data_IF_653836890550
#
_entry.id   IF_653836890550
#
_cell.length_a   1.000
_cell.length_b   1.000
_cell.length_c   1.000
_cell.angle_alpha   90.00
_cell.angle_beta   90.00
_cell.angle_gamma   90.00
#
_symmetry.space_group_name_H-M   'P 1'
#
loop_
_entity.id
_entity.type
_entity.pdbx_description
1 polymer ?
#
# COMPACT_ATOMS: atom_id res chain seq x y z
N UNK A 1 -36.07 -87.46 20.97
CA UNK A 1 -36.01 -86.48 22.32
C UNK A 1 -34.98 -85.70 22.37
N UNK A 2 -34.32 -83.84 21.67
CA UNK A 2 -33.08 -83.49 21.82
C UNK A 2 -31.80 -83.58 21.22
N UNK A 3 -31.47 -83.27 20.31
CA UNK A 3 -31.32 -82.26 19.91
C UNK A 3 -30.04 -81.92 20.29
N UNK A 4 -28.72 -81.38 19.79
CA UNK A 4 -29.08 -80.31 18.21
C UNK A 4 -27.30 -80.12 17.49
N UNK A 5 -27.43 -79.65 16.88
CA UNK A 5 -27.11 -78.73 15.61
C UNK A 5 -25.87 -78.37 15.67
N UNK A 6 -25.32 -79.46 14.45
CA UNK A 6 -23.63 -79.09 13.86
C UNK A 6 -24.17 -78.44 12.94
N UNK A 7 -24.12 -76.50 12.85
CA UNK A 7 -24.57 -76.18 11.54
C UNK A 7 -23.25 -74.72 11.72
N UNK A 8 -22.24 -74.90 11.24
CA UNK A 8 -21.68 -73.97 10.27
C UNK A 8 -21.29 -72.76 11.33
N UNK A 9 -20.00 -72.18 11.43
CA UNK A 9 -19.48 -71.14 11.80
C UNK A 9 -19.92 -70.12 10.40
N UNK A 10 -20.47 -69.42 10.63
CA UNK A 10 -20.46 -68.13 9.36
C UNK A 10 -19.39 -67.39 9.12
N UNK A 11 -18.53 -67.65 7.62
CA UNK A 11 -17.62 -67.01 7.12
C UNK A 11 -17.48 -65.06 7.91
N UNK A 12 -16.71 -65.30 8.87
CA UNK A 12 -15.77 -63.80 8.82
C UNK A 12 -14.60 -63.39 7.78
N UNK A 13 -15.34 -63.25 6.68
CA UNK A 13 -14.03 -63.38 5.65
C UNK A 13 -14.73 -62.63 4.57
N UNK A 14 -14.89 -61.22 4.41
CA UNK A 14 -15.02 -60.40 3.36
C UNK A 14 -15.09 -58.53 3.56
N UNK A 15 -14.39 -58.47 4.63
CA UNK A 15 -14.42 -56.41 5.23
C UNK A 15 -13.70 -55.96 5.68
N UNK A 16 -12.37 -56.89 5.26
CA UNK A 16 -11.00 -56.71 6.07
C UNK A 16 -9.72 -56.22 5.23
N UNK A 17 -9.79 -56.56 3.86
CA UNK A 17 -8.58 -55.99 3.32
C UNK A 17 -8.96 -55.40 2.31
N UNK A 18 -9.60 -54.66 1.60
CA UNK A 18 -9.79 -53.46 1.19
C UNK A 18 -9.69 -52.22 1.79
N UNK A 19 -10.30 -52.27 3.21
CA UNK A 19 -9.76 -50.79 4.44
C UNK A 19 -8.42 -49.96 4.47
N UNK A 20 -7.27 -51.13 4.11
CA UNK A 20 -5.78 -50.47 4.64
C UNK A 20 -5.36 -49.61 3.46
N UNK A 21 -5.45 -50.43 2.24
CA UNK A 21 -4.48 -50.11 0.99
C UNK A 21 -5.34 -48.82 0.53
N UNK A 22 -6.62 -48.82 0.52
CA UNK A 22 -7.27 -47.66 -0.28
C UNK A 22 -6.97 -46.62 1.16
N UNK A 23 -6.92 -46.71 2.53
CA UNK A 23 -6.60 -45.37 3.25
C UNK A 23 -5.05 -45.31 3.23
N UNK A 24 -4.55 -46.29 2.99
CA UNK A 24 -2.90 -46.18 2.45
C UNK A 24 -2.89 -44.78 1.29
N UNK A 25 -3.41 -45.18 0.30
CA UNK A 25 -3.56 -44.71 -0.85
C UNK A 25 -4.18 -43.08 -0.62
N UNK A 26 -5.25 -43.20 -0.25
CA UNK A 26 -5.64 -41.86 0.31
C UNK A 26 -4.73 -41.19 1.51
N UNK A 27 -4.37 -41.61 2.03
CA UNK A 27 -3.16 -40.87 2.82
C UNK A 27 -2.15 -40.27 2.37
N UNK A 28 -1.27 -41.05 0.89
CA UNK A 28 -0.77 -40.74 0.13
C UNK A 28 -0.79 -39.67 -0.89
N UNK A 29 -2.19 -39.74 -1.30
CA UNK A 29 -2.71 -38.63 -2.34
C UNK A 29 -2.90 -37.40 -1.32
N UNK A 30 -3.34 -37.59 -0.25
CA UNK A 30 -3.30 -36.42 0.97
C UNK A 30 -2.19 -35.87 1.14
N UNK A 31 -1.53 -36.63 1.55
CA UNK A 31 -0.07 -35.98 1.94
C UNK A 31 1.11 -35.54 -0.08
N UNK A 32 0.38 -35.56 -0.63
CA UNK A 32 1.23 -35.24 -2.35
C UNK A 32 0.36 -34.33 -2.09
N UNK A 33 -0.47 -33.95 -2.29
CA UNK A 33 -1.70 -33.04 -2.45
C UNK A 33 -1.28 -31.58 -1.43
N UNK A 34 -0.85 -32.00 -0.15
CA UNK A 34 -0.79 -31.24 0.89
C UNK A 34 0.88 -30.64 0.37
N UNK A 35 1.15 -31.43 -0.11
CA UNK A 35 3.17 -31.19 -0.14
C UNK A 35 2.94 -30.31 -1.32
N UNK A 36 2.23 -30.50 -2.97
CA UNK A 36 2.02 -29.83 -4.18
C UNK A 36 1.70 -28.43 -3.70
N UNK A 37 0.57 -28.08 -2.48
CA UNK A 37 0.05 -26.54 -2.00
C UNK A 37 0.52 -26.12 -1.75
N UNK A 38 1.46 -26.59 -0.56
CA UNK A 38 2.76 -26.08 0.51
C UNK A 38 3.96 -25.58 -0.84
N UNK A 39 4.42 -26.53 -1.66
CA UNK A 39 4.93 -26.22 -2.50
C UNK A 39 4.75 -25.34 -3.41
N UNK A 40 3.46 -24.52 -3.80
CA UNK A 40 2.64 -23.83 -4.54
C UNK A 40 2.76 -22.36 -4.14
N UNK A 41 1.42 -22.55 -3.20
CA UNK A 41 2.14 -21.39 -2.34
C UNK A 41 3.71 -20.91 -1.53
N UNK A 42 4.86 -21.90 -0.88
CA UNK A 42 5.83 -21.21 -0.33
C UNK A 42 7.06 -20.66 -1.90
N UNK A 43 6.55 -21.23 -2.76
CA UNK A 43 7.71 -21.04 -4.35
C UNK A 43 7.16 -19.93 -4.86
N UNK A 44 5.08 -19.59 -4.93
CA UNK A 44 4.66 -18.25 -5.28
C UNK A 44 5.23 -17.25 -4.11
N UNK A 45 4.61 -17.37 -3.09
CA UNK A 45 5.02 -16.31 -2.03
C UNK A 45 6.59 -15.99 -2.26
N UNK A 46 7.44 -16.64 -2.23
CA UNK A 46 9.29 -16.23 -2.27
C UNK A 46 8.95 -15.05 -3.55
N UNK A 47 8.49 -16.05 -4.47
CA UNK A 47 8.76 -15.25 -6.23
C UNK A 47 7.88 -13.74 -6.18
N UNK A 48 6.64 -13.80 -5.30
CA UNK A 48 5.58 -12.31 -5.67
C UNK A 48 5.94 -11.69 -4.65
N UNK A 49 6.66 -11.75 -3.19
CA UNK A 49 6.88 -11.03 -1.82
C UNK A 49 7.85 -9.93 -2.47
N UNK A 50 7.17 -8.99 -2.21
CA UNK A 50 8.25 -7.74 -2.73
C UNK A 50 7.81 -6.38 -2.04
N UNK A 51 8.68 -5.84 -1.12
CA UNK A 51 8.39 -4.50 -0.69
C UNK A 51 9.94 -4.04 -1.40
N UNK A 52 9.40 -3.04 -2.23
CA UNK A 52 9.85 -2.02 -2.90
C UNK A 52 10.24 -0.74 -2.49
N UNK A 53 10.93 -0.56 -1.45
CA UNK A 53 11.32 0.34 -0.80
C UNK A 53 12.49 1.13 -1.04
N UNK A 54 12.81 1.32 -1.85
CA UNK A 54 14.06 1.86 -2.82
C UNK A 54 13.91 3.49 -2.91
N UNK A 55 13.99 4.23 -1.57
CA UNK A 55 14.20 5.69 -1.66
C UNK A 55 14.94 6.42 -3.25
N UNK A 56 15.62 5.54 -3.64
CA UNK A 56 16.24 6.65 -5.06
C UNK A 56 16.05 6.27 -5.88
N UNK A 57 14.18 5.37 -5.65
CA UNK A 57 13.43 5.46 -6.97
C UNK A 57 13.37 6.82 -7.55
N UNK A 58 13.47 6.62 -9.33
CA UNK A 58 13.42 7.69 -10.14
C UNK A 58 12.44 7.39 -11.29
N UNK A 59 11.79 8.82 -11.94
CA UNK A 59 10.53 8.52 -12.73
C UNK A 59 11.06 7.79 -13.60
N UNK A 60 11.12 6.71 -14.49
CA UNK A 60 11.78 6.27 -15.78
C UNK A 60 11.93 7.33 -16.95
N UNK A 61 11.02 8.01 -17.05
CA UNK A 61 10.40 9.00 -18.49
C UNK A 61 10.07 10.40 -18.23
N UNK A 62 10.99 11.13 -17.32
CA UNK A 62 10.17 12.50 -16.56
C UNK A 62 10.13 13.26 -17.87
N UNK A 63 8.98 13.88 -18.02
CA UNK A 63 7.89 14.75 -18.82
C UNK A 63 8.90 16.26 -18.82
N UNK A 64 9.81 16.46 -19.92
CA UNK A 64 10.41 18.15 -20.01
C UNK A 64 9.27 18.86 -20.35
N UNK A 65 9.79 20.06 -18.97
CA UNK A 65 9.14 20.99 -18.53
C UNK A 65 6.97 20.38 -17.85
N UNK A 66 7.73 19.23 -17.93
CA UNK A 66 6.48 19.21 -16.86
C UNK A 66 6.29 19.39 -15.15
N UNK A 67 5.27 18.36 -14.47
CA UNK A 67 5.78 18.50 -13.24
C UNK A 67 6.74 17.40 -13.21
N UNK A 68 7.35 17.59 -11.89
CA UNK A 68 8.33 16.07 -11.43
C UNK A 68 7.80 15.38 -10.16
N UNK A 69 6.84 16.13 -9.87
CA UNK A 69 5.62 15.26 -8.68
C UNK A 69 4.46 14.33 -9.36
N UNK A 70 4.11 15.07 -10.61
CA UNK A 70 3.50 13.96 -11.66
C UNK A 70 3.81 13.00 -11.85
N UNK A 71 4.92 13.63 -12.51
CA UNK A 71 5.96 12.54 -13.09
C UNK A 71 6.18 11.06 -11.87
N UNK A 72 6.24 11.78 -10.88
CA UNK A 72 6.36 10.57 -9.89
C UNK A 72 5.23 9.94 -8.72
N UNK A 73 3.93 10.48 -9.16
CA UNK A 73 2.76 10.17 -8.55
C UNK A 73 2.17 8.74 -10.29
N UNK A 74 2.63 9.14 -11.35
CA UNK A 74 2.50 8.18 -12.38
C UNK A 74 3.30 7.18 -11.90
N UNK A 75 4.85 7.51 -12.06
CA UNK A 75 5.33 6.25 -12.08
C UNK A 75 5.15 5.22 -10.87
N UNK A 76 5.39 5.99 -9.69
CA UNK A 76 4.75 4.88 -8.14
C UNK A 76 3.35 4.37 -8.75
N UNK A 77 2.20 4.45 -9.74
CA UNK A 77 1.45 3.60 -10.10
C UNK A 77 1.80 2.59 -10.80
N UNK A 78 2.60 2.90 -12.02
CA UNK A 78 2.57 2.44 -13.16
C UNK A 78 3.72 1.15 -12.58
N UNK A 79 4.84 1.37 -11.64
CA UNK A 79 5.68 0.65 -10.65
C UNK A 79 4.66 -0.32 -10.10
N UNK A 80 3.54 0.14 -9.20
CA UNK A 80 2.92 -0.93 -8.20
C UNK A 80 1.41 -1.80 -9.06
N UNK A 81 1.10 -0.81 -9.86
CA UNK A 81 -0.16 -1.56 -10.56
C UNK A 81 0.14 -2.12 -11.71
N UNK A 82 1.05 -1.86 -12.43
CA UNK A 82 1.64 -2.21 -13.68
C UNK A 82 2.79 -3.23 -13.55
N UNK A 83 3.84 -3.32 -13.60
CA UNK A 83 5.32 -3.71 -13.12
C UNK A 83 5.18 -4.80 -12.25
N UNK A 84 4.51 -4.27 -10.74
CA UNK A 84 4.84 -5.51 -9.79
C UNK A 84 3.27 -6.08 -9.34
N UNK A 85 2.53 -6.13 -10.43
CA UNK A 85 0.77 -6.67 -10.65
C UNK A 85 0.07 -6.09 -8.91
N UNK A 86 -0.66 -5.47 -9.43
CA UNK A 86 -1.62 -5.36 -8.53
C UNK A 86 -2.36 -6.36 -7.24
N UNK A 87 -1.70 -6.71 -6.37
CA UNK A 87 -1.64 -8.04 -5.39
C UNK A 87 -2.73 -7.46 -4.31
N UNK A 88 -3.46 -6.81 -3.86
CA UNK A 88 -4.39 -6.21 -2.83
C UNK A 88 -6.13 -6.90 -3.61
N UNK A 89 -6.46 -7.25 -5.17
CA UNK A 89 -7.06 -8.19 -4.91
C UNK A 89 -6.89 -9.29 -5.48
N UNK A 90 -6.10 -9.54 -5.55
CA UNK A 90 -5.78 -10.91 -5.55
C UNK A 90 -6.16 -12.06 -5.21
N UNK A 91 -6.78 -12.99 -5.09
CA UNK A 91 -7.65 -13.97 -4.69
C UNK A 91 -6.79 -14.55 -3.63
N UNK A 92 -7.50 -15.48 -2.48
CA UNK A 92 -6.89 -16.32 -1.29
C UNK A 92 -6.35 -17.46 -2.22
N UNK A 93 -6.41 -18.14 -3.29
CA UNK A 93 -6.33 -19.23 -4.14
C UNK A 93 -5.19 -19.10 -4.91
N UNK A 94 -4.90 -17.76 -5.18
CA UNK A 94 -3.19 -17.45 -5.78
C UNK A 94 -1.97 -17.71 -5.10
N UNK A 95 -0.89 -17.86 -5.26
CA UNK A 95 0.02 -18.11 -4.73
C UNK A 95 0.74 -17.14 -3.70
N UNK A 96 -0.05 -15.94 -4.01
CA UNK A 96 0.86 -15.08 -2.96
C UNK A 96 -0.59 -14.46 -2.43
N UNK A 97 -1.94 -14.83 -2.01
CA UNK A 97 -2.80 -14.89 -1.85
C UNK A 97 -2.74 -14.92 -0.33
N UNK A 98 -1.57 -15.34 0.77
CA UNK A 98 -1.47 -15.61 1.68
C UNK A 98 -0.59 -14.10 2.56
N UNK A 99 0.04 -13.91 1.24
CA UNK A 99 1.09 -12.46 1.49
C UNK A 99 0.44 -11.54 1.78
N UNK A 100 0.27 -10.62 3.49
CA UNK A 100 -0.46 -9.91 3.08
C UNK A 100 0.41 -8.41 3.05
N UNK A 101 1.90 -8.43 3.24
CA UNK A 101 2.79 -7.08 3.06
C UNK A 101 2.86 -6.23 2.33
N UNK A 102 2.97 -7.11 1.29
CA UNK A 102 2.61 -6.56 -0.27
C UNK A 102 1.48 -5.98 -0.46
N UNK A 103 0.59 -6.56 -0.51
CA UNK A 103 -0.57 -5.97 -0.39
C UNK A 103 -0.82 -4.50 0.17
N UNK A 104 -0.71 -4.90 1.47
CA UNK A 104 -0.95 -3.18 2.34
C UNK A 104 -0.08 -2.30 1.93
N UNK A 105 1.66 -2.95 1.85
CA UNK A 105 2.46 -1.55 1.50
C UNK A 105 1.81 -0.95 -0.05
N UNK A 106 1.25 -1.64 -0.98
CA UNK A 106 0.80 -1.38 -2.24
C UNK A 106 -0.34 -0.24 -2.15
N UNK A 107 -1.17 -0.38 -0.85
CA UNK A 107 -2.08 0.30 -0.53
C UNK A 107 -1.97 1.54 -0.12
N UNK A 108 -0.79 1.46 0.65
CA UNK A 108 -0.56 2.72 1.39
C UNK A 108 0.05 3.65 -0.32
N UNK A 109 0.73 3.17 -0.81
CA UNK A 109 1.30 3.99 -1.52
C UNK A 109 0.27 4.84 -2.58
N UNK A 110 -0.66 3.76 -3.10
CA UNK A 110 -1.99 4.55 -4.02
C UNK A 110 -3.09 4.92 -3.03
N UNK A 111 -2.99 4.97 -1.47
CA UNK A 111 -3.52 6.37 -0.86
C UNK A 111 -3.04 7.32 -0.49
N UNK A 112 -1.43 7.22 -0.57
CA UNK A 112 -0.65 8.54 -0.59
C UNK A 112 -0.73 9.45 -1.87
N UNK A 113 -0.99 8.89 -3.29
CA UNK A 113 -1.22 9.56 -4.36
C UNK A 113 -2.20 9.51 -4.44
N UNK A 114 -3.47 9.00 -4.40
CA UNK A 114 -4.60 9.54 -4.63
C UNK A 114 -4.95 10.77 -3.56
N UNK A 115 -4.94 10.97 -2.39
CA UNK A 115 -4.60 12.07 -1.56
C UNK A 115 -3.98 12.97 -1.89
N UNK A 116 -2.94 12.69 -2.29
CA UNK A 116 -1.80 13.54 -2.88
C UNK A 116 -2.19 14.73 -4.67
N UNK A 117 -2.72 13.80 -5.14
CA UNK A 117 -3.92 14.15 -6.61
C UNK A 117 -4.84 14.80 -6.00
N UNK A 118 -5.48 14.57 -5.01
CA UNK A 118 -6.90 15.51 -4.94
C UNK A 118 -6.96 16.53 -4.49
N UNK A 119 -5.78 16.77 -3.45
CA UNK A 119 -5.13 17.78 -2.72
C UNK A 119 -5.09 19.20 -4.33
N UNK A 120 -3.91 18.44 -4.88
CA UNK A 120 -2.98 18.76 -6.11
C UNK A 120 -4.09 19.32 -6.97
N UNK A 121 -5.19 18.81 -7.76
CA UNK A 121 -6.15 19.24 -8.01
C UNK A 121 -7.22 20.39 -7.03
N UNK A 122 -7.20 20.38 -6.21
CA UNK A 122 -7.69 21.86 -5.35
C UNK A 122 -6.88 23.21 -5.57
N UNK A 123 -5.90 22.56 -5.53
CA UNK A 123 -4.62 23.67 -4.67
C UNK A 123 -3.80 24.10 -6.02
N UNK A 124 -3.38 22.93 -7.15
CA UNK A 124 -2.78 22.98 -7.97
C UNK A 124 -3.29 23.40 -9.46
N UNK A 125 -4.25 22.63 -9.78
CA UNK A 125 -4.67 22.20 -11.03
C UNK A 125 -5.73 23.40 -11.39
N UNK A 126 -5.19 24.54 -10.78
CA UNK A 126 -6.66 25.75 -10.83
C UNK A 126 -5.67 27.08 -11.09
N UNK A 127 -5.98 28.08 -11.93
CA UNK A 127 -5.11 29.17 -12.09
C UNK A 127 -5.74 30.57 -11.45
N UNK A 128 -6.99 30.00 -10.80
CA UNK A 128 -7.73 30.96 -9.87
C UNK A 128 -8.70 30.29 -9.43
N UNK A 129 -8.74 31.06 -7.62
CA UNK A 129 -9.99 30.03 -7.35
C UNK A 129 -11.28 29.18 -8.08
N UNK A 130 -11.78 30.41 -8.97
CA UNK A 130 -13.18 30.18 -9.89
C UNK A 130 -12.80 29.51 -11.59
N UNK A 131 -11.05 29.02 -11.59
CA UNK A 131 -11.06 28.84 -13.09
C UNK A 131 -11.20 26.95 -13.04
N UNK A 132 -11.79 26.37 -14.19
CA UNK A 132 -12.22 24.75 -14.41
C UNK A 132 -10.54 24.37 -14.13
N UNK A 133 -11.06 23.11 -13.30
CA UNK A 133 -9.74 22.43 -12.91
C UNK A 133 -9.54 21.64 -13.56
N UNK A 134 -8.24 21.15 -14.49
CA UNK A 134 -8.03 20.44 -15.54
C UNK A 134 -8.94 18.99 -15.73
N UNK A 135 -9.61 18.32 -16.72
CA UNK A 135 -9.96 17.17 -16.44
C UNK A 135 -9.21 15.65 -16.63
N UNK A 136 -7.92 16.08 -16.80
CA UNK A 136 -7.13 14.74 -16.88
C UNK A 136 -6.77 14.71 -15.25
N UNK A 137 -6.22 15.71 -14.19
CA UNK A 137 -6.34 15.80 -12.96
C UNK A 137 -7.62 15.44 -12.08
N UNK A 138 -8.60 15.74 -12.45
CA UNK A 138 -9.95 15.39 -11.89
C UNK A 138 -10.22 14.41 -12.58
N UNK A 139 -10.29 13.80 -13.42
CA UNK A 139 -9.95 12.46 -13.86
C UNK A 139 -9.16 11.32 -12.75
N UNK A 140 -8.09 11.60 -12.78
CA UNK A 140 -6.59 11.07 -12.32
C UNK A 140 -6.84 11.14 -10.42
N UNK A 141 -7.77 12.20 -9.83
CA UNK A 141 -7.83 12.24 -8.75
C UNK A 141 -8.82 11.40 -8.28
N UNK A 142 -10.43 11.44 -9.40
CA UNK A 142 -11.56 10.58 -9.07
C UNK A 142 -11.13 9.19 -8.83
N UNK A 143 -10.32 8.70 -10.12
CA UNK A 143 -10.03 7.70 -9.77
C UNK A 143 -8.94 6.82 -8.95
N UNK A 144 -8.18 7.70 -8.69
CA UNK A 144 -7.58 7.07 -7.38
C UNK A 144 -7.92 6.74 -5.86
N UNK A 145 -9.21 7.05 -5.78
CA UNK A 145 -10.25 7.60 -4.71
C UNK A 145 -10.74 5.84 -4.36
N UNK A 146 -11.12 4.84 -5.55
CA UNK A 146 -11.51 3.91 -5.39
C UNK A 146 -11.14 2.76 -4.77
N UNK A 147 -11.70 1.92 -3.87
CA UNK A 147 -11.49 0.99 -2.97
C UNK A 147 -10.42 -0.06 -3.98
N UNK A 148 -8.95 0.07 -3.09
CA UNK A 148 -8.01 -1.24 -3.70
C UNK A 148 -8.56 -2.29 -4.01
N UNK A 149 -9.38 -3.20 -3.33
CA UNK A 149 -9.66 -4.27 -3.28
C UNK A 149 -11.02 -4.96 -3.78
N UNK A 150 -11.31 -4.45 -4.89
CA UNK A 150 -12.43 -4.71 -6.26
C UNK A 150 -11.97 -5.68 -6.75
N UNK A 151 -12.31 -6.62 -6.58
CA UNK A 151 -11.81 -7.92 -7.46
C UNK A 151 -13.15 -8.04 -9.00
N UNK A 152 -12.47 -8.29 -9.65
CA UNK A 152 -13.78 -8.57 -11.28
C UNK A 152 -15.01 -9.31 -10.41
N UNK A 153 -14.79 -10.15 -9.57
CA UNK A 153 -16.14 -11.06 -9.62
C UNK A 153 -16.63 -10.31 -8.01
N UNK A 154 -16.90 -9.63 -7.57
CA UNK A 154 -17.56 -9.17 -6.00
C UNK A 154 -18.70 -9.72 -5.70
N UNK A 155 -19.06 -10.55 -5.46
CA UNK A 155 -20.74 -11.50 -5.25
C UNK A 155 -21.17 -10.58 -4.04
N UNK A 156 -20.15 -10.23 -3.02
CA UNK A 156 -20.97 -9.55 -2.32
C UNK A 156 -22.14 -8.35 -2.60
N UNK A 157 -21.78 -7.43 -4.30
CA UNK A 157 -22.61 -6.56 -4.46
C UNK A 157 -23.03 -6.91 -5.61
N UNK A 158 -22.15 -7.97 -6.40
CA UNK A 158 -23.25 -8.03 -7.84
C UNK A 158 -23.06 -9.63 -7.86
N UNK A 159 -23.84 -10.43 -9.11
CA UNK A 159 -23.39 -11.46 -9.06
C UNK A 159 -22.87 -11.50 -11.35
N UNK A 160 -23.11 -10.32 -11.69
CA UNK A 160 -22.21 -9.54 -12.44
C UNK A 160 -20.44 -9.53 -12.42
N UNK A 161 -19.72 -9.30 -13.61
CA UNK A 161 -18.51 -8.86 -13.54
C UNK A 161 -18.26 -7.34 -12.97
N UNK A 162 -17.52 -6.97 -12.21
CA UNK A 162 -17.53 -5.31 -12.29
C UNK A 162 -15.93 -5.01 -12.51
N UNK A 163 -15.68 -3.81 -13.04
CA UNK A 163 -14.12 -3.57 -13.14
C UNK A 163 -12.98 -3.15 -12.21
N UNK A 164 -12.49 -4.13 -12.20
CA UNK A 164 -11.30 -4.36 -10.84
C UNK A 164 -10.58 -2.74 -10.56
N UNK A 165 -10.01 -3.06 -9.09
CA UNK A 165 -9.29 -1.71 -9.15
C UNK A 165 -8.29 -1.31 -9.72
N UNK A 166 -7.69 -2.34 -10.12
CA UNK A 166 -6.49 -1.97 -11.02
C UNK A 166 -6.70 -1.28 -12.48
N UNK A 167 -7.89 -1.39 -12.61
CA UNK A 167 -7.93 -0.58 -14.32
C UNK A 167 -8.55 0.09 -14.19
N UNK A 168 -9.07 0.78 -12.60
CA UNK A 168 -9.30 2.64 -12.42
C UNK A 168 -7.74 2.91 -12.46
N UNK A 169 -7.01 2.34 -11.76
CA UNK A 169 -5.56 2.93 -11.36
C UNK A 169 -4.60 2.93 -12.62
N UNK A 170 -4.72 1.78 -13.37
CA UNK A 170 -4.50 2.08 -14.89
C UNK A 170 -4.74 3.72 -15.29
N UNK A 171 -6.26 3.72 -15.61
CA UNK A 171 -7.03 4.68 -15.96
C UNK A 171 -6.35 6.00 -15.53
N UNK A 172 -6.43 6.18 -14.10
CA UNK A 172 -5.59 6.98 -13.45
C UNK A 172 -4.19 7.58 -13.85
N UNK A 173 -3.37 6.29 -13.91
CA UNK A 173 -2.24 6.46 -14.27
C UNK A 173 -2.11 7.22 -15.83
N UNK A 174 -2.80 6.84 -16.95
CA UNK A 174 -3.12 7.55 -18.18
C UNK A 174 -3.52 9.29 -18.20
N UNK A 175 -4.41 9.39 -16.99
CA UNK A 175 -4.88 10.67 -16.84
C UNK A 175 -3.74 12.14 -15.98
N UNK A 176 -2.81 11.20 -15.29
CA UNK A 176 -1.73 11.63 -14.69
C UNK A 176 -0.71 11.81 -16.23
N UNK A 177 -0.35 11.30 -16.67
CA UNK A 177 0.42 11.30 -17.86
C UNK A 177 0.14 12.08 -18.94
N UNK A 178 -1.19 12.49 -19.01
CA UNK A 178 -1.80 13.12 -20.07
C UNK A 178 -1.79 14.60 -19.35
N UNK A 179 -2.02 14.82 -18.27
CA UNK A 179 -1.92 15.76 -17.46
C UNK A 179 -0.57 16.81 -17.41
N UNK A 180 0.86 16.07 -17.13
CA UNK A 180 1.74 16.11 -17.46
C UNK A 180 2.38 16.74 -18.93
N UNK A 181 1.74 16.14 -19.81
CA UNK A 181 2.74 16.34 -21.20
C UNK A 181 1.78 17.67 -21.60
N UNK A 182 0.32 17.96 -20.62
CA UNK A 182 -0.32 18.64 -21.17
C UNK A 182 0.34 20.42 -20.12
N UNK A 183 1.08 20.27 -19.40
CA UNK A 183 2.08 21.09 -18.41
C UNK A 183 2.51 21.42 -18.99
N UNK A 184 3.84 20.56 -19.53
CA UNK A 184 4.87 20.56 -20.98
C UNK A 184 4.54 21.54 -21.79
N UNK A 185 3.42 21.21 -22.48
CA UNK A 185 2.63 22.15 -24.20
C UNK A 185 2.16 23.56 -23.05
N UNK A 186 2.47 23.42 -22.20
CA UNK A 186 1.49 25.31 -21.56
C UNK A 186 -0.16 25.11 -21.55
N UNK A 187 -0.68 24.09 -21.81
CA UNK A 187 -1.70 23.39 -22.15
C UNK A 187 -3.09 23.58 -20.79
N UNK A 188 -2.32 23.31 -19.49
CA UNK A 188 -2.50 22.89 -18.17
C UNK A 188 -1.76 24.01 -17.50
N UNK A 189 -2.30 24.29 -16.02
CA UNK A 189 -1.64 24.86 -15.09
C UNK A 189 -1.56 24.28 -13.87
N UNK A 190 0.12 24.38 -13.66
CA UNK A 190 0.69 24.00 -12.02
C UNK A 190 0.65 25.31 -11.05
N UNK A 191 -0.18 25.68 -10.55
CA UNK A 191 0.28 26.47 -9.76
C UNK A 191 1.29 26.75 -8.76
N UNK A 192 2.37 27.03 -8.71
CA UNK A 192 3.40 26.91 -8.37
C UNK A 192 4.12 28.33 -6.78
N UNK A 193 2.66 28.84 -6.47
CA UNK A 193 3.06 29.75 -5.47
C UNK A 193 2.90 29.17 -3.94
N UNK A 194 3.51 29.78 -2.86
CA UNK A 194 3.79 29.54 -1.69
C UNK A 194 2.94 28.94 -1.08
N UNK A 195 1.29 29.49 -1.23
CA UNK A 195 0.10 29.06 -0.24
C UNK A 195 -0.31 27.51 -0.96
N UNK A 196 -0.22 27.63 -2.55
CA UNK A 196 -0.42 26.13 -2.67
C UNK A 196 0.45 25.54 -2.25
N UNK A 197 1.35 25.52 -1.85
CA UNK A 197 2.15 24.73 -1.53
C UNK A 197 2.25 24.80 0.07
N UNK A 198 1.58 25.32 1.01
CA UNK A 198 1.51 25.66 2.24
C UNK A 198 0.59 24.93 2.31
N UNK A 199 -0.94 24.94 1.87
CA UNK A 199 -1.62 24.08 1.29
C UNK A 199 -1.85 22.33 1.69
N UNK A 200 -0.93 22.70 0.24
CA UNK A 200 -0.50 20.97 -0.28
C UNK A 200 0.55 20.38 0.94
N UNK A 201 1.10 20.73 1.66
CA UNK A 201 1.99 20.05 2.77
C UNK A 201 1.18 19.96 3.63
N UNK A 202 -0.28 20.92 3.93
CA UNK A 202 -0.82 20.91 5.17
C UNK A 202 -1.45 19.68 5.06
N UNK A 203 -2.40 19.51 4.00
CA UNK A 203 -2.96 18.54 3.87
C UNK A 203 -1.81 16.51 4.24
N UNK A 204 -0.92 16.88 3.52
CA UNK A 204 0.01 15.56 3.59
C UNK A 204 0.35 15.34 5.68
N UNK A 205 0.32 16.36 6.30
CA UNK A 205 0.60 16.70 7.37
C UNK A 205 -0.49 16.68 8.05
N UNK A 206 -1.96 16.85 7.91
CA UNK A 206 -3.02 16.45 8.19
C UNK A 206 -3.25 14.33 8.11
N UNK A 207 -3.08 13.96 7.17
CA UNK A 207 -3.28 12.61 6.80
C UNK A 207 -1.98 12.07 7.67
N UNK A 208 -0.79 12.58 7.64
CA UNK A 208 0.11 11.74 8.83
C UNK A 208 0.16 12.09 9.93
N UNK A 209 -1.23 13.06 10.80
CA UNK A 209 -1.22 13.02 11.55
C UNK A 209 -3.16 11.92 12.14
N UNK A 210 -3.56 11.62 11.01
CA UNK A 210 -4.74 10.37 10.93
C UNK A 210 -3.73 9.28 10.84
N UNK A 211 -2.84 9.16 9.84
CA UNK A 211 -1.80 7.82 10.19
C UNK A 211 -1.52 7.93 11.77
N UNK A 212 -0.76 8.27 12.38
CA UNK A 212 -0.40 8.32 13.84
C UNK A 212 -1.05 8.20 14.89
N UNK A 213 -2.72 8.47 14.70
CA UNK A 213 -3.40 8.09 15.62
C UNK A 213 -4.27 6.65 15.39
N UNK A 214 -4.52 6.40 14.25
CA UNK A 214 -4.40 5.26 13.69
C UNK A 214 -3.42 4.27 14.89
N UNK A 215 -1.82 4.23 14.26
CA UNK A 215 -1.00 4.17 15.24
C UNK A 215 -1.24 3.61 16.76
N UNK A 216 -1.34 4.81 17.37
CA UNK A 216 -1.76 5.19 18.84
C UNK A 216 -3.12 4.17 19.19
N UNK A 217 -4.04 4.36 18.62
CA UNK A 217 -5.43 3.45 18.57
C UNK A 217 -4.94 1.88 18.82
N UNK A 218 -4.00 1.63 17.70
CA UNK A 218 -3.56 0.17 17.60
C UNK A 218 -3.17 -0.14 18.92
N UNK A 219 -1.67 0.91 19.34
CA UNK A 219 -1.41 0.37 20.27
C UNK A 219 -1.94 0.42 21.46
N UNK A 220 -2.97 0.58 21.86
CA UNK A 220 -3.55 0.81 22.93
C UNK A 220 -4.49 -0.13 22.72
N UNK A 221 -4.88 -0.70 21.72
CA UNK A 221 -5.82 -1.82 22.22
C UNK A 221 -5.33 -3.46 21.66
N UNK A 222 -4.28 -3.13 21.32
CA UNK A 222 -3.53 -4.63 20.41
C UNK A 222 -2.27 -4.70 21.00
N UNK A 223 -1.55 -3.46 22.30
CA UNK A 223 -0.54 -4.09 22.63
C UNK A 223 0.07 -5.80 23.67
N UNK A 224 -1.29 -5.96 23.64
CA UNK A 224 -0.72 -7.66 24.63
C UNK A 224 -0.09 -8.83 24.06
N UNK A 225 0.26 -8.39 22.27
CA UNK A 225 0.58 -9.84 21.55
C UNK A 225 1.27 -9.59 20.85
N UNK A 226 2.79 -10.03 20.99
CA UNK A 226 4.01 -9.39 20.17
C UNK A 226 4.11 -9.80 18.71
N UNK A 227 3.15 -10.85 18.30
CA UNK A 227 3.41 -10.82 17.05
C UNK A 227 1.54 -11.10 16.43
N UNK A 228 1.24 -10.04 15.95
CA UNK A 228 -0.05 -9.73 15.50
C UNK A 228 -0.23 -9.12 13.70
N UNK A 229 -1.31 -9.79 13.24
CA UNK A 229 -1.22 -9.60 11.66
C UNK A 229 -1.51 -8.42 11.69
N UNK A 230 -2.47 -8.03 12.58
CA UNK A 230 -3.16 -6.35 12.20
C UNK A 230 -2.07 -5.21 12.63
N UNK A 231 -0.94 -5.97 13.35
CA UNK A 231 0.18 -4.81 13.31
C UNK A 231 1.03 -4.92 12.38
N UNK A 232 1.33 -5.64 11.61
CA UNK A 232 1.99 -6.16 10.31
C UNK A 232 1.03 -5.27 9.32
N UNK A 233 -0.02 -5.67 9.38
CA UNK A 233 -0.65 -5.08 8.15
C UNK A 233 -0.76 -3.59 8.20
N UNK A 234 -0.91 -3.04 9.33
CA UNK A 234 -0.77 -1.35 9.85
C UNK A 234 0.77 -0.84 9.18
N UNK A 235 1.44 -1.57 9.81
CA UNK A 235 2.87 -1.18 9.30
C UNK A 235 3.59 -0.96 7.93
N UNK A 236 2.69 -2.24 7.46
CA UNK A 236 3.67 -1.97 5.36
C UNK A 236 2.27 -1.16 4.95
N UNK A 237 1.46 -0.73 5.47
CA UNK A 237 0.41 0.06 4.70
C UNK A 237 0.81 1.74 5.39
N UNK A 238 1.35 1.66 6.16
CA UNK A 238 1.88 2.89 7.08
C UNK A 238 3.20 2.91 6.38
N UNK A 239 4.22 2.27 5.96
CA UNK A 239 5.67 2.01 5.40
C UNK A 239 5.31 2.55 4.01
N UNK A 240 4.05 2.08 2.97
CA UNK A 240 3.97 2.46 1.98
C UNK A 240 3.34 4.01 1.73
N UNK A 241 2.97 4.30 2.64
CA UNK A 241 2.02 5.41 2.62
C UNK A 241 3.38 6.62 2.77
N UNK A 242 4.43 6.42 3.71
CA UNK A 242 5.54 7.34 4.11
C UNK A 242 6.40 7.44 3.25
N UNK A 243 6.42 6.23 2.25
CA UNK A 243 6.95 5.71 1.19
C UNK A 243 6.85 7.08 0.29
N UNK A 244 5.73 6.84 -0.35
CA UNK A 244 5.12 7.87 -1.02
C UNK A 244 5.45 9.12 -1.07
N UNK A 245 4.67 9.74 0.12
CA UNK A 245 4.73 10.61 0.43
C UNK A 245 6.33 11.33 0.83
N UNK A 246 7.18 10.38 1.19
CA UNK A 246 8.84 10.98 0.75
C UNK A 246 9.04 11.15 -0.27
N UNK A 247 8.64 10.29 -1.56
CA UNK A 247 9.10 10.80 -2.80
C UNK A 247 8.84 11.72 -3.70
N UNK A 248 7.00 11.45 -3.21
CA UNK A 248 6.32 12.71 -3.77
C UNK A 248 6.65 14.02 -2.93
N UNK A 249 6.53 14.14 -1.71
CA UNK A 249 7.39 15.44 -1.63
C UNK A 249 9.12 15.82 -1.42
N UNK A 250 9.84 14.72 -1.95
CA UNK A 250 10.92 15.05 -2.71
C UNK A 250 10.70 15.68 -4.07
N UNK A 251 9.85 15.41 -4.89
CA UNK A 251 9.42 16.16 -5.83
C UNK A 251 9.02 16.99 -6.15
N UNK A 252 8.06 17.85 -5.09
CA UNK A 252 7.29 18.86 -4.67
C UNK A 252 8.70 19.85 -4.75
N UNK A 253 9.73 19.26 -3.85
CA UNK A 253 10.54 19.81 -3.59
C UNK A 253 11.37 20.83 -4.81
N UNK A 254 11.23 19.70 -5.95
CA UNK A 254 11.88 20.07 -7.10
C UNK A 254 11.04 21.06 -7.97
N UNK A 255 9.80 20.57 -8.07
CA UNK A 255 8.74 21.92 -8.40
C UNK A 255 8.48 23.40 -7.43
N UNK A 256 8.55 23.41 -6.66
CA UNK A 256 8.79 24.61 -5.62
C UNK A 256 9.91 25.26 -5.29
N UNK A 257 11.11 24.49 -5.86
CA UNK A 257 12.72 24.79 -5.47
C UNK A 257 12.59 26.69 -4.79
N UNK A 258 12.67 27.16 -6.12
CA UNK A 258 12.26 28.64 -5.92
C UNK A 258 11.97 29.39 -4.89
N UNK A 259 10.37 28.52 -4.26
CA UNK A 259 9.74 29.34 -2.99
C UNK A 259 10.71 28.96 -1.97
N UNK A 260 10.51 27.53 -1.67
CA UNK A 260 11.59 26.83 -0.37
C UNK A 260 12.71 27.90 -0.14
N UNK A 261 13.39 28.40 -1.69
CA UNK A 261 14.48 29.24 -1.60
C UNK A 261 14.07 30.43 -0.91
N UNK A 262 13.25 31.02 -1.62
CA UNK A 262 12.88 32.20 -1.38
C UNK A 262 12.20 32.81 0.23
N UNK A 263 11.82 31.29 0.49
CA UNK A 263 11.23 31.25 1.93
C UNK A 263 12.27 30.84 3.17
N UNK A 264 13.70 30.88 2.79
CA UNK A 264 14.41 30.01 3.67
C UNK A 264 14.47 28.84 4.11
N UNK A 265 13.74 28.04 3.68
CA UNK A 265 13.09 26.58 4.17
C UNK A 265 13.57 25.29 3.80
N UNK A 266 14.85 25.58 3.50
CA UNK A 266 16.03 24.07 2.63
C UNK A 266 16.23 23.45 4.14
N UNK A 267 16.31 24.21 5.40
CA UNK A 267 17.06 23.27 6.44
C UNK A 267 15.60 22.19 6.61
N UNK A 268 14.70 22.69 6.90
CA UNK A 268 13.49 22.11 7.50
C UNK A 268 12.60 21.52 6.90
N UNK A 269 12.93 21.58 5.64
CA UNK A 269 12.31 20.79 4.49
C UNK A 269 13.30 19.23 4.60
N UNK A 270 14.67 19.67 4.22
CA UNK A 270 15.33 18.52 4.46
C UNK A 270 15.51 17.76 5.57
N UNK A 271 15.22 17.88 6.37
CA UNK A 271 14.78 17.51 7.92
C UNK A 271 13.89 16.29 7.91
N UNK A 272 12.78 17.09 7.62
CA UNK A 272 11.17 16.58 7.06
C UNK A 272 11.45 15.69 5.95
N UNK A 273 12.41 15.39 5.24
CA UNK A 273 12.62 14.69 3.93
C UNK A 273 13.46 13.39 4.63
N UNK A 274 14.12 13.17 5.91
CA UNK A 274 15.26 12.80 6.54
C UNK A 274 14.52 11.88 7.23
N UNK A 275 13.54 12.39 8.05
CA UNK A 275 12.41 11.81 9.02
C UNK A 275 11.79 11.16 8.16
N UNK A 276 11.06 10.92 7.07
CA UNK A 276 9.92 10.54 6.35
C UNK A 276 11.07 9.24 5.51
N UNK A 277 12.11 9.39 5.11
CA UNK A 277 13.13 8.46 4.80
C UNK A 277 13.21 7.41 5.54
N UNK A 278 13.87 7.77 7.13
CA UNK A 278 14.23 7.29 7.99
C UNK A 278 13.02 5.99 8.41
N UNK A 279 11.66 6.57 8.34
CA UNK A 279 10.03 5.92 8.79
C UNK A 279 10.15 4.77 7.34
N UNK A 280 10.64 5.32 6.74
CA UNK A 280 10.35 4.47 5.05
C UNK A 280 11.02 3.15 4.65
N UNK A 281 12.35 3.47 5.60
CA UNK A 281 13.70 2.73 5.11
C UNK A 281 13.57 1.02 6.81
N UNK A 282 12.60 1.45 6.99
CA UNK A 282 12.50 0.54 8.37
C UNK A 282 12.42 -0.93 7.61
N UNK A 283 12.86 -2.01 8.06
CA UNK A 283 12.74 -2.99 7.04
C UNK A 283 13.14 -3.72 8.79
N UNK A 284 12.22 -4.44 9.07
CA UNK A 284 12.23 -5.96 10.49
C UNK A 284 12.14 -6.94 9.21
N UNK A 285 12.64 -7.81 10.27
CA UNK A 285 12.43 -9.49 9.37
C UNK A 285 11.26 -9.67 10.11
N UNK A 286 10.84 -9.52 11.02
CA UNK A 286 8.87 -9.50 11.82
C UNK A 286 8.82 -8.40 12.42
N UNK A 287 7.67 -8.24 12.23
CA UNK A 287 7.22 -7.51 12.65
C UNK A 287 6.35 -7.46 14.15
N UNK A 288 7.25 -6.68 15.32
CA UNK A 288 7.01 -7.01 16.46
C UNK A 288 6.23 -5.81 17.03
N UNK A 289 5.04 -5.94 17.40
CA UNK A 289 4.64 -4.97 18.45
C UNK A 289 4.21 -4.95 20.20
N UNK A 290 5.66 -5.18 20.68
CA UNK A 290 5.33 -5.20 22.21
C UNK A 290 4.68 -3.54 22.92
N UNK A 291 4.31 -3.63 23.83
CA UNK A 291 3.89 -2.39 24.46
C UNK A 291 5.07 -1.42 24.75
N UNK A 292 4.59 0.26 24.11
CA UNK A 292 5.85 0.38 24.25
C UNK A 292 6.97 0.80 25.24
N UNK A 293 6.68 0.38 25.98
CA UNK A 293 7.58 0.18 27.83
C UNK A 293 8.14 -0.85 27.89
N UNK A 294 8.06 -1.79 26.97
CA UNK A 294 8.46 -3.39 26.89
C UNK A 294 9.94 -3.20 26.83
N UNK A 295 10.78 -4.20 27.90
CA UNK A 295 11.99 -4.60 28.03
C UNK A 295 12.88 -5.36 27.08
N UNK A 296 12.53 -6.27 26.78
CA UNK A 296 12.73 -7.46 25.98
C UNK A 296 12.45 -7.10 24.43
N UNK A 297 11.08 -6.54 23.85
CA UNK A 297 10.82 -6.79 22.25
C UNK A 297 10.38 -5.90 21.88
N UNK A 298 11.09 -5.10 20.52
CA UNK A 298 10.54 -3.73 20.14
C UNK A 298 9.31 -3.58 19.71
N UNK A 299 8.77 -2.51 19.82
CA UNK A 299 7.48 -1.67 19.03
C UNK A 299 7.78 -1.21 17.64
N UNK A 300 7.67 -1.79 16.58
CA UNK A 300 7.88 -1.20 15.57
C UNK A 300 7.03 -0.39 14.75
N UNK A 301 6.37 -0.51 15.09
CA UNK A 301 4.83 0.56 15.11
C UNK A 301 5.18 1.83 15.82
N UNK A 302 5.75 1.67 17.37
CA UNK A 302 5.90 3.11 18.46
C UNK A 302 7.16 3.45 17.28
N UNK A 303 8.05 2.57 16.75
CA UNK A 303 9.34 3.14 16.11
C UNK A 303 9.23 4.46 15.15
N UNK A 304 8.56 3.61 14.10
CA UNK A 304 7.93 4.23 12.72
C UNK A 304 6.68 5.16 13.26
N UNK A 305 6.14 5.31 14.14
CA UNK A 305 5.27 6.28 14.49
C UNK A 305 6.09 7.74 15.16
N UNK A 306 7.24 7.42 15.78
CA UNK A 306 7.88 8.58 16.21
C UNK A 306 8.74 9.25 14.74
N UNK A 307 9.28 8.90 13.76
CA UNK A 307 9.33 9.30 13.16
C UNK A 307 8.38 9.84 12.28
N UNK A 308 7.45 9.41 11.83
CA UNK A 308 6.55 10.07 11.18
C UNK A 308 5.68 11.01 11.98
N UNK A 309 5.61 10.96 13.55
CA UNK A 309 5.23 12.30 14.14
C UNK A 309 6.78 13.46 13.81
N UNK A 310 7.86 12.96 13.89
CA UNK A 310 9.09 14.11 13.36
C UNK A 310 9.01 14.36 12.46
N UNK A 311 8.49 13.54 11.46
CA UNK A 311 8.15 14.37 9.85
C UNK A 311 7.08 15.31 9.73
N UNK A 312 5.80 15.09 10.61
CA UNK A 312 4.45 15.56 10.78
C UNK A 312 5.02 17.15 11.68
N UNK A 313 5.53 17.46 12.64
CA UNK A 313 5.63 18.66 12.99
C UNK A 313 6.70 19.75 12.17
N UNK A 314 7.41 18.88 11.34
CA UNK A 314 8.63 18.92 10.60
C UNK A 314 7.61 20.25 9.35
N UNK A 315 6.97 19.43 8.98
CA UNK A 315 5.70 19.61 7.79
C UNK A 315 4.86 20.77 8.24
N UNK A 316 4.73 20.74 9.33
CA UNK A 316 3.87 21.93 9.98
C UNK A 316 4.38 23.05 10.18
N UNK A 317 6.06 23.28 10.52
CA UNK A 317 6.78 24.20 10.44
C UNK A 317 6.77 24.72 8.98
N UNK A 318 7.10 24.03 8.33
CA UNK A 318 6.80 24.50 7.17
C UNK A 318 5.75 25.07 6.27
N UNK A 319 4.77 24.71 6.27
CA UNK A 319 4.04 24.74 6.23
C UNK A 319 3.41 26.41 7.18
N UNK A 320 3.64 26.38 8.42
CA UNK A 320 3.38 28.15 9.26
C UNK A 320 4.56 28.96 8.67
N UNK A 321 5.93 28.64 8.27
CA UNK A 321 6.38 29.66 7.79
C UNK A 321 5.99 30.24 6.17
N UNK A 322 5.29 29.23 5.18
CA UNK A 322 4.62 29.42 3.74
C UNK A 322 3.57 30.50 3.95
N UNK A 323 2.85 30.37 5.05
CA UNK A 323 1.58 31.19 5.74
C UNK A 323 1.62 32.64 5.77
N UNK A 324 2.72 32.85 5.99
CA UNK A 324 3.16 34.47 6.44
C UNK A 324 3.88 34.99 5.14
#
# INVERSE_FOLDING_TARGET
MFSGLSRSSPRRWTRALLGTRWQQGLRRALLLTTAVVVAYVGIGSVAYHRIDDDTGFIAPAPTAGGSYTIDMAAALIEREVVLHEWQPNDPWFTPDGLLDNTPNFQQGIVSAVGRLSFEMLDQLGRARGSSQADPDLERAAGLLQFPGNIWIFDFSKSTMPTIPSEDQYRAALSALQSYNLRLAAGEAVFDRRADSLAATVLRVAADLGSQSAQIDAHLEHSSGFILNISSDDLFYQTKGKLYAYYLLLREIGHDFERVIQERNLQAVWGQAMVSLREAAELRPTVVLDAPPDSRLFASHLSSQGFYLLRALVQLNEVAKVLAV
#
